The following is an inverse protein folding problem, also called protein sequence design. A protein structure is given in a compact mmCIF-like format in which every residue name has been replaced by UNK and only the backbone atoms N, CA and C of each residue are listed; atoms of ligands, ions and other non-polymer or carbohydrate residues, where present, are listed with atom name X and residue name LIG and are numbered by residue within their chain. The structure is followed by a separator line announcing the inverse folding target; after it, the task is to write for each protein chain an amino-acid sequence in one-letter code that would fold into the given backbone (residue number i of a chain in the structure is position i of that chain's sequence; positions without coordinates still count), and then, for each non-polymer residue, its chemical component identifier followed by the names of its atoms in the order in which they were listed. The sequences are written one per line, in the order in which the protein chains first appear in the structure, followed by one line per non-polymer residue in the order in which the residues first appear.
data_IF_445126103253
#
_entry.id   IF_445126103253
#
_cell.length_a   1.000
_cell.length_b   1.000
_cell.length_c   1.000
_cell.angle_alpha   90.00
_cell.angle_beta   90.00
_cell.angle_gamma   90.00
#
_symmetry.space_group_name_H-M   'P 1'
#
loop_
_entity.id
_entity.type
_entity.pdbx_description
1 polymer ?
#
# COMPACT_ATOMS: atom_id res chain seq x y z
N UNK A 1 -45.00 -31.86 97.23
CA UNK A 1 -44.13 -32.18 95.85
C UNK A 1 -44.80 -32.52 94.62
N UNK A 2 -45.98 -31.97 94.59
CA UNK A 2 -46.89 -32.13 93.48
C UNK A 2 -45.88 -30.41 92.22
N UNK A 3 -45.88 -29.13 92.93
CA UNK A 3 -45.39 -28.59 92.30
C UNK A 3 -43.95 -28.40 91.41
N UNK A 4 -43.20 -29.42 92.50
CA UNK A 4 -42.15 -29.37 91.35
C UNK A 4 -42.19 -30.54 90.08
N UNK A 5 -43.13 -31.24 90.21
CA UNK A 5 -43.46 -32.21 88.69
C UNK A 5 -43.76 -31.13 88.13
N UNK A 6 -44.74 -30.24 88.19
CA UNK A 6 -45.14 -29.12 87.18
C UNK A 6 -43.85 -28.53 86.86
N UNK A 7 -43.22 -27.88 87.57
CA UNK A 7 -41.86 -26.89 87.20
C UNK A 7 -40.91 -28.11 86.20
N UNK A 8 -41.22 -28.94 86.62
CA UNK A 8 -39.94 -30.05 85.85
C UNK A 8 -40.75 -29.89 83.90
N UNK A 9 -41.96 -30.41 83.93
CA UNK A 9 -42.97 -30.32 82.95
C UNK A 9 -42.03 -28.99 81.96
N UNK A 10 -42.54 -28.04 82.59
CA UNK A 10 -42.73 -26.17 81.68
C UNK A 10 -41.22 -26.35 82.06
N UNK A 11 -40.08 -27.08 82.21
CA UNK A 11 -39.01 -26.83 81.67
C UNK A 11 -38.35 -27.65 80.66
N UNK A 12 -38.73 -28.82 80.21
CA UNK A 12 -38.72 -29.32 79.22
C UNK A 12 -39.95 -29.12 77.62
N UNK A 13 -40.66 -28.39 77.90
CA UNK A 13 -41.43 -27.55 76.94
C UNK A 13 -40.25 -26.30 76.29
N UNK A 14 -39.75 -25.59 77.43
CA UNK A 14 -38.86 -24.50 76.58
C UNK A 14 -37.40 -25.18 76.18
N UNK A 15 -37.35 -26.17 76.20
CA UNK A 15 -35.86 -27.00 75.63
C UNK A 15 -36.04 -26.91 74.49
N UNK A 16 -37.09 -27.20 73.73
CA UNK A 16 -37.20 -27.51 72.02
C UNK A 16 -37.35 -26.12 71.08
N UNK A 17 -36.52 -24.94 71.63
CA UNK A 17 -36.22 -23.93 70.78
C UNK A 17 -35.33 -23.79 69.50
N UNK A 18 -35.74 -24.55 68.72
CA UNK A 18 -34.25 -24.69 67.62
C UNK A 18 -33.99 -23.64 67.27
N UNK A 19 -33.07 -22.77 67.36
CA UNK A 19 -33.37 -21.16 66.85
C UNK A 19 -32.93 -21.82 65.11
N UNK A 20 -33.55 -21.93 64.13
CA UNK A 20 -33.65 -21.63 62.71
C UNK A 20 -33.27 -19.87 62.75
N UNK A 21 -31.78 -19.83 62.91
CA UNK A 21 -31.47 -18.45 62.26
C UNK A 21 -31.49 -18.64 60.56
N UNK A 22 -32.51 -17.94 60.31
CA UNK A 22 -32.78 -18.11 58.91
C UNK A 22 -31.75 -17.65 57.90
N UNK A 23 -31.11 -18.64 57.42
CA UNK A 23 -29.43 -18.38 57.03
C UNK A 23 -30.05 -17.02 56.30
N UNK A 24 -28.81 -15.94 56.82
CA UNK A 24 -28.96 -14.94 56.38
C UNK A 24 -28.64 -14.85 54.63
N UNK A 25 -29.84 -14.70 53.61
CA UNK A 25 -29.51 -14.82 52.19
C UNK A 25 -28.88 -13.96 52.01
N UNK A 26 -27.72 -14.53 52.06
CA UNK A 26 -26.86 -13.56 51.48
C UNK A 26 -27.28 -13.68 49.32
N UNK A 27 -27.88 -12.33 49.61
CA UNK A 27 -28.00 -11.88 47.83
C UNK A 27 -26.88 -11.81 47.97
N UNK A 28 -26.07 -12.70 47.30
CA UNK A 28 -24.90 -12.45 46.42
C UNK A 28 -25.80 -12.32 44.55
N UNK A 29 -25.92 -10.98 45.44
CA UNK A 29 -25.83 -10.26 44.40
C UNK A 29 -24.25 -10.36 43.93
N UNK A 30 -24.84 -11.49 42.83
CA UNK A 30 -23.14 -11.57 41.80
C UNK A 30 -23.90 -11.04 41.02
N UNK A 31 -22.97 -9.56 40.78
CA UNK A 31 -22.83 -9.07 39.58
C UNK A 31 -23.19 -9.32 38.62
N UNK A 32 -23.76 -9.16 37.93
CA UNK A 32 -24.21 -9.20 36.39
C UNK A 32 -23.42 -8.82 35.38
N UNK A 33 -22.51 -7.61 36.34
CA UNK A 33 -21.01 -7.06 35.52
C UNK A 33 -20.45 -7.74 35.74
N UNK A 34 -19.61 -8.31 34.29
CA UNK A 34 -18.37 -9.33 34.66
C UNK A 34 -16.81 -8.44 34.87
N UNK A 35 -15.96 -9.06 35.70
CA UNK A 35 -14.99 -8.59 36.32
C UNK A 35 -14.29 -8.00 35.39
N UNK A 36 -14.57 -7.88 33.84
CA UNK A 36 -13.47 -7.93 32.87
C UNK A 36 -14.49 -6.99 31.92
N UNK A 37 -13.40 -6.07 31.71
CA UNK A 37 -13.33 -4.51 30.66
C UNK A 37 -14.82 -4.95 29.27
N UNK A 38 -15.51 -4.90 29.05
CA UNK A 38 -16.81 -5.46 28.45
C UNK A 38 -16.97 -3.97 26.99
N UNK A 39 -15.87 -3.16 26.92
CA UNK A 39 -15.72 -1.94 26.10
C UNK A 39 -15.63 -2.80 24.79
N UNK A 40 -16.75 -2.42 23.81
CA UNK A 40 -16.27 -3.71 22.29
C UNK A 40 -14.94 -2.95 21.64
N UNK A 41 -13.85 -3.94 21.89
CA UNK A 41 -12.44 -3.24 21.01
C UNK A 41 -12.89 -3.81 19.73
N UNK A 42 -13.08 -2.91 18.93
CA UNK A 42 -13.57 -3.42 17.13
C UNK A 42 -11.92 -3.39 16.92
N UNK A 43 -12.31 -4.95 15.87
CA UNK A 43 -11.09 -5.31 15.32
C UNK A 43 -10.15 -4.69 14.30
N UNK A 44 -10.27 -3.63 13.85
CA UNK A 44 -10.13 -2.76 13.66
C UNK A 44 -9.41 -0.90 14.60
N UNK A 45 -9.79 -1.24 15.27
CA UNK A 45 -9.05 -0.04 16.32
C UNK A 45 -7.48 -0.72 16.42
N UNK A 46 -6.85 0.97 16.74
CA UNK A 46 -5.15 0.40 17.18
C UNK A 46 -5.26 -0.59 18.24
N UNK A 47 -4.10 -1.34 17.95
CA UNK A 47 -3.43 -2.27 18.73
C UNK A 47 -4.33 -3.96 18.94
N UNK A 48 -5.50 -3.57 17.75
CA UNK A 48 -6.04 -5.20 17.57
C UNK A 48 -5.14 -6.34 16.92
N UNK A 49 -4.54 -5.52 15.82
CA UNK A 49 -3.59 -6.51 15.29
C UNK A 49 -2.65 -6.92 16.30
N UNK A 50 -1.84 -8.25 15.95
CA UNK A 50 -0.75 -9.04 16.41
C UNK A 50 0.70 -8.56 15.94
N UNK A 51 1.49 -8.50 16.70
CA UNK A 51 2.80 -8.31 16.63
C UNK A 51 3.29 -8.35 15.44
N UNK A 52 3.27 -9.74 14.53
CA UNK A 52 3.36 -10.46 13.36
C UNK A 52 2.74 -9.94 12.53
N UNK A 53 1.65 -9.71 12.54
CA UNK A 53 0.49 -9.43 11.12
C UNK A 53 1.03 -7.74 11.16
N UNK A 54 1.38 -6.75 12.32
CA UNK A 54 1.59 -5.12 12.43
C UNK A 54 3.06 -5.21 11.67
N UNK A 55 4.42 -6.30 11.82
CA UNK A 55 5.39 -6.65 10.93
C UNK A 55 5.41 -6.73 9.19
N UNK A 56 4.58 -7.77 9.29
CA UNK A 56 4.01 -8.23 8.04
C UNK A 56 3.57 -6.72 6.91
N UNK A 57 2.55 -5.87 7.48
CA UNK A 57 2.02 -4.84 7.26
C UNK A 57 3.12 -4.00 6.92
N UNK A 58 4.06 -3.66 7.90
CA UNK A 58 5.17 -2.66 7.50
C UNK A 58 5.93 -3.32 6.62
N UNK A 59 6.43 -4.39 6.54
CA UNK A 59 7.25 -4.70 5.26
C UNK A 59 7.19 -4.90 4.08
N UNK A 60 5.78 -5.35 4.01
CA UNK A 60 4.86 -4.99 2.69
C UNK A 60 4.83 -3.30 2.38
N UNK A 61 4.16 -2.75 2.92
CA UNK A 61 4.43 -1.29 2.76
C UNK A 61 5.31 -0.87 2.48
N UNK A 62 6.85 -0.85 2.73
CA UNK A 62 7.59 -0.89 2.18
C UNK A 62 8.39 -1.01 0.88
N UNK A 63 8.20 -2.77 1.17
CA UNK A 63 8.16 -3.29 -0.48
C UNK A 63 7.37 -2.59 -1.55
N UNK A 64 6.51 -2.01 -0.85
CA UNK A 64 5.92 -1.65 -2.14
C UNK A 64 5.60 0.38 -2.81
N UNK A 65 5.92 0.58 -1.72
CA UNK A 65 6.88 2.07 -1.92
C UNK A 65 8.32 2.04 -2.60
N UNK A 66 9.03 1.16 -2.48
CA UNK A 66 10.30 1.05 -2.92
C UNK A 66 9.97 0.05 -4.78
N UNK A 67 9.35 -0.27 -5.16
CA UNK A 67 8.60 -1.15 -6.10
C UNK A 67 7.98 0.23 -7.25
N UNK A 68 7.32 0.93 -6.44
CA UNK A 68 6.95 2.36 -7.26
C UNK A 68 8.23 3.27 -7.32
N UNK A 69 9.08 3.22 -6.00
CA UNK A 69 10.06 3.99 -6.81
C UNK A 69 11.03 3.02 -8.15
N UNK A 70 11.37 2.12 -8.12
CA UNK A 70 11.64 1.60 -9.02
C UNK A 70 11.24 1.50 -10.31
N UNK A 71 9.86 1.15 -10.38
CA UNK A 71 8.77 1.94 -11.45
C UNK A 71 9.10 3.24 -12.32
N UNK A 72 9.28 4.30 -11.28
CA UNK A 72 9.29 5.79 -11.60
C UNK A 72 10.70 5.80 -12.27
N UNK A 73 12.18 5.42 -12.04
CA UNK A 73 13.41 5.46 -12.50
C UNK A 73 13.29 4.68 -13.61
N UNK A 74 12.73 3.50 -14.02
CA UNK A 74 12.83 2.84 -14.90
C UNK A 74 11.96 3.63 -16.05
N UNK A 75 10.59 4.57 -15.71
CA UNK A 75 10.13 5.43 -16.96
C UNK A 75 11.32 6.38 -17.04
N UNK A 76 12.14 6.95 -16.05
CA UNK A 76 12.55 8.38 -16.51
C UNK A 76 13.68 7.73 -16.92
N UNK A 77 14.24 6.85 -17.08
CA UNK A 77 15.69 5.87 -17.60
C UNK A 77 15.21 5.76 -19.45
N UNK A 78 13.76 5.84 -19.73
CA UNK A 78 13.13 5.36 -20.58
C UNK A 78 12.79 6.12 -21.65
N UNK A 79 12.39 7.32 -20.38
CA UNK A 79 12.03 8.55 -21.18
C UNK A 79 13.26 9.32 -21.38
N UNK A 80 14.48 9.46 -20.55
CA UNK A 80 15.54 9.90 -21.41
C UNK A 80 16.37 9.28 -22.80
N UNK A 81 16.24 7.66 -22.90
CA UNK A 81 16.18 6.89 -24.16
C UNK A 81 15.59 7.36 -25.05
N UNK A 82 14.75 7.77 -24.77
CA UNK A 82 13.55 8.22 -26.20
C UNK A 82 14.32 9.22 -26.69
N UNK A 83 14.30 10.53 -25.84
CA UNK A 83 14.72 11.90 -26.14
C UNK A 83 15.99 11.72 -26.59
N UNK A 84 17.36 11.36 -26.31
CA UNK A 84 18.47 11.07 -26.95
C UNK A 84 18.14 10.36 -28.38
N UNK A 85 17.35 9.33 -28.64
CA UNK A 85 17.53 8.52 -30.13
C UNK A 85 16.54 9.66 -31.07
N UNK A 86 15.64 10.43 -30.43
CA UNK A 86 14.72 11.45 -31.70
C UNK A 86 15.56 12.32 -31.80
N UNK A 87 16.62 12.54 -30.77
CA UNK A 87 17.62 13.94 -31.15
C UNK A 87 18.67 13.47 -32.24
N UNK A 88 19.28 12.23 -31.96
CA UNK A 88 20.17 11.14 -33.05
C UNK A 88 19.38 11.24 -34.01
N UNK A 89 18.43 10.63 -34.29
CA UNK A 89 17.03 10.63 -35.33
C UNK A 89 17.00 12.20 -35.96
N UNK A 90 16.84 13.13 -35.51
CA UNK A 90 16.60 14.29 -35.81
C UNK A 90 17.94 14.97 -36.79
N UNK A 91 18.76 15.10 -36.37
CA UNK A 91 20.42 14.84 -36.72
C UNK A 91 21.04 14.28 -38.15
N UNK A 92 20.49 12.85 -37.89
CA UNK A 92 21.08 12.01 -38.89
C UNK A 92 20.05 12.15 -40.10
N UNK A 93 18.70 12.94 -39.96
CA UNK A 93 18.04 13.29 -40.92
C UNK A 93 18.20 14.32 -41.52
N UNK A 94 18.55 15.42 -40.97
CA UNK A 94 18.93 16.52 -41.34
C UNK A 94 20.53 16.16 -42.34
N UNK A 95 21.33 15.49 -41.61
CA UNK A 95 22.68 15.43 -42.43
C UNK A 95 22.32 14.68 -43.60
N UNK A 96 20.82 13.92 -43.69
CA UNK A 96 20.98 13.22 -45.19
C UNK A 96 20.53 14.20 -45.86
N UNK A 97 19.67 14.82 -45.20
CA UNK A 97 19.00 16.37 -46.34
C UNK A 97 20.10 17.13 -47.01
N UNK A 98 21.00 17.36 -46.38
CA UNK A 98 22.31 18.70 -46.59
C UNK A 98 23.29 17.76 -47.65
N UNK A 99 23.25 16.13 -47.47
CA UNK A 99 24.28 15.36 -48.64
C UNK A 99 23.53 15.51 -49.41
N UNK A 100 22.41 15.01 -49.98
CA UNK A 100 20.94 15.04 -50.77
C UNK A 100 21.54 16.54 -51.72
N UNK A 101 21.11 17.65 -50.94
CA UNK A 101 20.84 18.69 -51.80
C UNK A 101 22.33 18.89 -52.55
N UNK A 102 23.62 18.77 -51.54
CA UNK A 102 24.41 18.99 -51.90
C UNK A 102 24.96 18.18 -53.68
N UNK A 103 24.43 17.02 -53.98
CA UNK A 103 24.48 16.19 -54.57
C UNK A 103 23.85 16.42 -55.70
N UNK A 104 22.62 16.82 -55.51
CA UNK A 104 22.04 17.48 -56.74
C UNK A 104 22.45 18.76 -57.32
N UNK A 105 22.95 19.81 -56.36
CA UNK A 105 23.58 20.57 -56.65
C UNK A 105 24.72 20.60 -57.43
N UNK A 106 25.58 19.22 -56.95
CA UNK A 106 26.50 18.93 -58.24
C UNK A 106 25.94 18.68 -59.60
N UNK A 107 24.85 16.99 -59.61
CA UNK A 107 24.47 17.00 -60.54
C UNK A 107 24.13 18.26 -61.80
N UNK A 108 22.78 19.40 -61.34
CA UNK A 108 23.12 20.16 -61.84
C UNK A 108 23.90 21.44 -62.16
N UNK A 109 25.17 21.38 -62.06
CA UNK A 109 26.65 22.11 -62.44
C UNK A 109 27.68 21.14 -63.89
N UNK A 110 27.20 19.86 -63.31
CA UNK A 110 27.92 18.65 -64.49
C UNK A 110 26.60 18.80 -65.59
N UNK A 111 25.54 18.67 -65.71
CA UNK A 111 24.69 19.62 -66.59
C UNK A 111 24.80 20.63 -67.65
N UNK A 112 24.91 21.73 -66.69
CA UNK A 112 25.20 22.48 -67.28
C UNK A 112 26.51 23.01 -67.76
N UNK A 113 27.47 21.99 -67.50
CA UNK A 113 29.16 22.15 -68.26
C UNK A 113 29.13 21.54 -69.47
N UNK A 114 28.09 20.63 -69.85
CA UNK A 114 27.89 19.74 -71.17
C UNK A 114 27.59 20.86 -71.70
N UNK A 115 26.67 21.70 -71.96
CA UNK A 115 26.23 22.78 -73.42
C UNK A 115 26.86 23.84 -73.58
N UNK A 116 27.70 23.93 -73.03
CA UNK A 116 28.77 25.26 -72.70
C UNK A 116 30.23 24.68 -73.61
N UNK A 117 30.05 24.35 -74.53
CA UNK A 117 31.61 23.84 -75.07
C UNK A 117 31.16 24.35 -76.94
N UNK A 118 32.09 25.16 -77.33
CA UNK A 118 32.02 25.77 -78.56
C UNK A 118 32.57 25.22 -79.70
N UNK A 119 32.05 24.19 -80.43
CA UNK A 119 31.96 24.07 -82.02
C UNK A 119 32.66 24.83 -82.96
N UNK A 120 34.08 25.47 -82.75
CA UNK A 120 34.40 26.26 -84.15
C UNK A 120 34.78 25.46 -84.83
N UNK A 121 34.43 25.58 -86.33
CA UNK A 121 34.66 25.91 -87.72
C UNK A 121 36.27 25.07 -88.28
N UNK A 122 36.03 24.40 -89.44
CA UNK A 122 36.95 23.75 -89.90
C UNK A 122 36.21 23.91 -91.66
N UNK A 123 36.76 25.36 -92.42
CA UNK A 123 36.22 25.71 -93.51
C UNK A 123 37.31 25.07 -94.84
N UNK A 124 36.88 24.68 -95.68
CA UNK A 124 38.13 24.24 -97.06
C UNK A 124 38.88 24.15 -97.09
N UNK A 125 39.41 23.31 -98.14
CA UNK A 125 39.03 23.76 -99.92
C UNK A 125 38.04 22.85 -100.84
#
# INVERSE_FOLDING_TARGET
MKNLILLNILFFLFSCAKNTQDAVVISSKESAIPPYDTIAKDSFSAGAISVDIARQIRMSSQQYQDSIKEVRKKMEEERILKEEKDKADKKLAEEKKITEDAEKAKKEKDKKTVETAPTETATNP
#
